data_IF_918545335269
#
_entry.id   IF_918545335269
#
_cell.length_a   1.000
_cell.length_b   1.000
_cell.length_c   1.000
_cell.angle_alpha   90.00
_cell.angle_beta   90.00
_cell.angle_gamma   90.00
#
_symmetry.space_group_name_H-M   'P 1'
#
loop_
_entity.id
_entity.type
_entity.pdbx_description
1 polymer ?
#
# COMPACT_ATOMS: atom_id res chain seq x y z
N UNK A 1 34.58 -1.06 36.71
CA UNK A 1 34.08 -0.80 35.41
C UNK A 1 33.16 -1.83 34.81
N UNK A 2 32.98 -2.88 34.95
CA UNK A 2 31.78 -3.65 34.87
C UNK A 2 30.59 -3.48 34.72
N UNK A 3 30.08 -2.79 35.95
CA UNK A 3 28.89 -1.83 35.92
C UNK A 3 28.54 -0.69 34.94
N UNK A 4 29.78 -0.02 34.66
CA UNK A 4 29.39 1.10 33.41
C UNK A 4 29.24 0.69 31.91
N UNK A 5 29.76 -0.03 31.63
CA UNK A 5 29.64 -1.17 30.44
C UNK A 5 28.16 -1.65 30.10
N UNK A 6 27.83 -1.84 31.53
CA UNK A 6 25.85 -2.36 31.16
C UNK A 6 24.85 -1.36 30.77
N UNK A 7 25.57 -0.02 31.50
CA UNK A 7 24.68 1.21 31.20
C UNK A 7 24.75 1.50 29.98
N UNK A 8 25.79 1.62 29.02
CA UNK A 8 26.33 1.86 28.18
C UNK A 8 25.64 0.83 26.92
N UNK A 9 25.43 -0.56 27.54
CA UNK A 9 24.85 -1.42 26.60
C UNK A 9 23.53 -1.11 26.29
N UNK A 10 22.69 -1.14 27.75
CA UNK A 10 21.72 -0.81 27.90
C UNK A 10 20.99 0.37 26.83
N UNK A 11 21.57 1.82 26.94
CA UNK A 11 21.33 2.86 26.18
C UNK A 11 21.35 2.73 24.69
N UNK A 12 22.48 1.62 24.22
CA UNK A 12 22.75 1.35 22.81
C UNK A 12 21.51 0.23 22.30
N UNK A 13 20.79 -0.43 23.04
CA UNK A 13 19.46 -1.09 22.99
C UNK A 13 18.42 -0.31 22.52
N UNK A 14 18.93 0.41 23.68
CA UNK A 14 17.02 1.29 23.55
C UNK A 14 17.16 2.45 22.21
N UNK A 15 18.26 2.92 21.85
CA UNK A 15 18.09 3.46 21.14
C UNK A 15 18.31 2.62 19.49
N UNK A 16 18.44 1.64 19.49
CA UNK A 16 18.43 0.83 17.94
C UNK A 16 17.24 0.31 17.54
N UNK A 17 16.07 0.38 19.58
CA UNK A 17 14.66 -0.29 19.53
C UNK A 17 13.90 1.42 18.69
N UNK A 18 14.03 2.04 18.97
CA UNK A 18 13.30 3.76 18.67
C UNK A 18 13.48 3.99 17.05
N UNK A 19 14.61 3.03 16.42
CA UNK A 19 15.08 3.11 14.98
C UNK A 19 13.93 2.53 14.49
N UNK A 20 14.07 0.88 14.80
CA UNK A 20 13.05 -0.16 14.46
C UNK A 20 11.60 0.49 14.38
N UNK A 21 11.71 1.37 14.97
CA UNK A 21 9.68 1.95 15.17
C UNK A 21 9.10 2.52 14.18
N UNK A 22 9.96 2.96 13.49
CA UNK A 22 9.65 4.01 12.18
C UNK A 22 8.71 3.31 11.04
N UNK A 23 7.43 2.55 11.25
CA UNK A 23 6.88 2.34 9.77
C UNK A 23 5.71 3.86 10.11
N UNK A 24 6.42 4.69 8.91
CA UNK A 24 5.39 5.32 8.40
C UNK A 24 5.16 5.63 7.05
N UNK A 25 3.71 5.21 7.57
CA UNK A 25 2.58 5.16 6.65
C UNK A 25 2.74 5.91 5.46
N UNK A 26 3.11 5.68 3.95
CA UNK A 26 3.15 6.79 2.83
C UNK A 26 2.05 6.64 2.13
N UNK A 27 1.11 7.55 1.17
CA UNK A 27 0.27 7.45 0.13
C UNK A 27 1.63 7.29 -1.07
N UNK A 28 1.39 6.48 -2.09
CA UNK A 28 2.36 6.50 -3.13
C UNK A 28 1.09 5.92 -4.02
N UNK A 29 1.19 6.73 -5.71
CA UNK A 29 0.95 6.37 -6.56
C UNK A 29 0.81 4.75 -7.14
N UNK A 30 -0.03 3.81 -7.86
CA UNK A 30 -0.46 2.79 -7.90
C UNK A 30 0.33 2.84 -9.38
N UNK A 31 1.05 2.29 -9.55
CA UNK A 31 1.80 1.90 -10.85
C UNK A 31 1.44 1.83 -12.19
N UNK A 32 0.28 0.98 -11.60
CA UNK A 32 -0.77 0.10 -12.57
C UNK A 32 -2.26 0.38 -12.53
N UNK A 33 -2.62 1.70 -11.94
CA UNK A 33 -3.74 1.64 -11.80
C UNK A 33 -4.62 2.02 -13.52
N UNK A 34 -6.26 1.68 -13.56
CA UNK A 34 -6.48 1.35 -14.56
C UNK A 34 -6.33 2.85 -15.19
N UNK A 35 -5.71 3.32 -16.29
CA UNK A 35 -5.58 4.90 -16.75
C UNK A 35 -6.95 4.66 -17.67
N UNK A 36 -8.06 5.21 -17.02
CA UNK A 36 -9.28 5.52 -17.82
C UNK A 36 -8.90 6.81 -18.70
N UNK A 37 -9.58 6.79 -19.87
CA UNK A 37 -9.56 8.56 -20.25
C UNK A 37 -10.50 9.38 -19.99
N UNK A 38 -11.44 9.35 -18.23
CA UNK A 38 -11.59 9.76 -17.37
C UNK A 38 -11.95 9.70 -16.16
N UNK A 39 -12.17 10.73 -15.24
CA UNK A 39 -12.19 10.10 -13.92
C UNK A 39 -13.06 9.08 -13.32
N UNK A 40 -12.11 8.39 -12.48
CA UNK A 40 -12.92 7.42 -11.99
C UNK A 40 -13.70 7.70 -10.80
N UNK A 41 -14.71 7.13 -10.27
CA UNK A 41 -16.35 7.22 -9.86
C UNK A 41 -16.49 6.85 -8.70
N UNK A 42 -15.89 5.36 -8.87
CA UNK A 42 -16.03 4.35 -7.64
C UNK A 42 -14.77 3.40 -7.55
N UNK A 43 -14.79 2.63 -6.52
CA UNK A 43 -13.66 1.53 -6.29
C UNK A 43 -14.23 0.88 -4.83
N UNK A 44 -14.27 -0.35 -5.02
CA UNK A 44 -14.55 -1.77 -4.19
C UNK A 44 -13.60 -2.41 -4.07
N UNK A 45 -13.51 -3.52 -2.92
CA UNK A 45 -12.85 -4.40 -2.71
C UNK A 45 -13.68 -5.94 -2.20
N UNK A 46 -13.96 -6.65 -2.33
CA UNK A 46 -14.59 -8.30 -2.13
C UNK A 46 -13.86 -8.49 -0.77
N UNK A 47 -12.51 -8.30 -1.25
CA UNK A 47 -11.90 -9.11 -0.35
C UNK A 47 -9.85 -8.13 -0.44
N UNK A 48 -8.45 -8.18 0.06
CA UNK A 48 -7.89 -7.86 0.00
C UNK A 48 -7.31 -8.40 -1.08
N UNK A 49 -7.48 -9.34 -2.28
CA UNK A 49 -7.02 -9.71 -3.37
C UNK A 49 -8.05 -8.85 -4.95
N UNK A 50 -9.32 -9.31 -4.52
CA UNK A 50 -10.44 -8.71 -5.52
C UNK A 50 -11.21 -8.05 -5.64
N UNK A 51 -10.87 -6.23 -6.24
CA UNK A 51 -11.81 -5.16 -6.15
C UNK A 51 -12.10 -5.05 -7.61
N UNK A 52 -12.70 -3.89 -7.80
CA UNK A 52 -13.47 -3.30 -8.80
C UNK A 52 -13.10 -1.62 -9.02
N UNK A 53 -12.88 -1.12 -10.04
CA UNK A 53 -12.71 0.39 -10.39
C UNK A 53 -13.84 1.17 -11.37
N UNK A 54 -14.80 1.43 -11.39
CA UNK A 54 -15.32 1.90 -12.05
C UNK A 54 -15.05 4.11 -12.41
N UNK A 55 -15.57 4.02 -14.22
CA UNK A 55 -15.27 5.78 -14.11
C UNK A 55 -16.72 6.35 -14.90
N UNK A 56 -16.92 7.24 -15.10
CA UNK A 56 -17.81 8.04 -15.99
C UNK A 56 -18.18 7.60 -17.21
N UNK A 57 -17.11 7.45 -18.04
CA UNK A 57 -17.51 6.30 -18.95
C UNK A 57 -17.89 5.06 -19.24
N UNK A 58 -18.37 4.78 -18.11
CA UNK A 58 -19.08 3.10 -17.95
C UNK A 58 -17.79 2.00 -17.91
N UNK A 59 -16.32 2.31 -18.00
CA UNK A 59 -15.55 1.46 -18.22
C UNK A 59 -15.85 1.01 -16.87
N UNK A 60 -15.10 -0.33 -16.62
CA UNK A 60 -15.00 -1.64 -15.46
C UNK A 60 -14.20 -1.88 -15.70
N UNK A 61 -12.90 -1.82 -14.24
CA UNK A 61 -11.83 -2.93 -14.77
C UNK A 61 -11.67 -3.44 -13.27
N UNK A 62 -11.27 -4.74 -13.24
CA UNK A 62 -11.28 -5.48 -12.48
C UNK A 62 -9.37 -5.90 -12.17
N UNK A 63 -9.28 -5.89 -10.27
CA UNK A 63 -7.95 -6.65 -9.97
C UNK A 63 -8.17 -7.98 -9.28
N UNK A 64 -7.36 -9.00 -9.33
CA UNK A 64 -7.23 -10.28 -8.34
C UNK A 64 -6.09 -10.46 -7.70
N UNK A 65 -5.48 -10.02 -7.67
CA UNK A 65 -4.06 -9.39 -6.42
C UNK A 65 -3.55 -8.28 -6.30
N UNK A 66 -4.96 -7.41 -5.69
CA UNK A 66 -4.73 -6.20 -4.61
C UNK A 66 -4.54 -4.77 -5.69
N UNK A 67 -4.67 -4.96 -6.47
CA UNK A 67 -4.55 -3.79 -7.54
C UNK A 67 -3.24 -3.63 -8.00
N UNK A 68 -2.41 -4.98 -8.24
CA UNK A 68 -0.88 -4.84 -8.85
C UNK A 68 -1.23 -4.54 -10.61
N UNK A 69 -2.33 -5.31 -10.92
CA UNK A 69 -2.98 -5.33 -12.37
C UNK A 69 -4.42 -5.33 -12.17
N UNK A 70 -4.78 -4.63 -13.53
CA UNK A 70 -6.63 -4.57 -13.73
C UNK A 70 -6.86 -4.98 -15.01
N UNK A 71 -7.87 -5.48 -15.61
CA UNK A 71 -8.47 -5.65 -16.46
C UNK A 71 -9.46 -5.38 -17.09
N UNK A 72 -9.58 -4.65 -17.96
CA UNK A 72 -10.73 -4.10 -18.43
C UNK A 72 -12.24 -5.11 -18.75
N UNK A 73 -13.10 -5.07 -18.15
CA UNK A 73 -14.02 -6.00 -18.40
C UNK A 73 -15.38 -6.11 -19.07
N UNK A 74 -15.24 -4.49 -20.48
CA UNK A 74 -15.67 -4.87 -21.26
C UNK A 74 -14.77 -4.79 -22.51
N UNK A 75 -15.45 -6.19 -23.27
CA UNK A 75 -15.02 -6.58 -24.41
C UNK A 75 -15.61 -5.77 -25.36
N UNK A 76 -15.56 -4.77 -26.04
CA UNK A 76 -16.31 -4.64 -26.86
C UNK A 76 -16.16 -5.32 -28.07
#
# INVERSE_FOLDING_TARGET
MRSIQQYITIVFLFCTASAYSQIQYSWSELPNAPIAASRHDDTWFVNERIGWVVNIRGEIYKTIDGGNSWVNQLVQ
#
